data_IF_718597253055
#
_entry.id   IF_718597253055
#
_cell.length_a   1.000
_cell.length_b   1.000
_cell.length_c   1.000
_cell.angle_alpha   90.00
_cell.angle_beta   90.00
_cell.angle_gamma   90.00
#
_symmetry.space_group_name_H-M   'P 1'
#
loop_
_entity.id
_entity.type
_entity.pdbx_description
1 polymer ?
#
# COMPACT_ATOMS: atom_id res chain seq x y z
N UNK A 1 -16.46 5.35 14.41
CA UNK A 1 -15.65 6.36 14.14
C UNK A 1 -14.90 5.41 13.01
N UNK A 2 -13.45 4.73 13.27
CA UNK A 2 -12.63 4.15 12.71
C UNK A 2 -13.47 3.20 11.65
N UNK A 3 -14.65 2.62 12.42
CA UNK A 3 -15.11 1.64 11.31
C UNK A 3 -16.01 2.05 10.10
N UNK A 4 -16.35 3.25 10.51
CA UNK A 4 -16.72 4.20 9.60
C UNK A 4 -16.77 5.04 8.33
N UNK A 5 -15.31 5.26 9.12
CA UNK A 5 -14.33 6.20 8.16
C UNK A 5 -13.79 4.62 7.00
N UNK A 6 -13.51 3.25 7.50
CA UNK A 6 -13.35 2.54 6.81
C UNK A 6 -14.46 2.20 5.54
N UNK A 7 -15.57 2.02 6.20
CA UNK A 7 -16.77 1.34 4.92
C UNK A 7 -16.51 2.39 4.17
N UNK A 8 -16.90 3.75 4.13
CA UNK A 8 -16.79 5.53 3.59
C UNK A 8 -15.69 4.79 2.30
N UNK A 9 -14.56 5.02 2.85
CA UNK A 9 -13.51 4.47 1.97
C UNK A 9 -13.68 3.59 1.21
N UNK A 10 -13.75 2.11 1.51
CA UNK A 10 -14.02 0.67 0.85
C UNK A 10 -15.50 1.10 0.14
N UNK A 11 -16.83 1.76 0.34
CA UNK A 11 -17.26 1.87 -0.82
C UNK A 11 -17.17 2.51 -2.30
N UNK A 12 -16.78 3.93 -1.66
CA UNK A 12 -16.24 5.05 -2.55
C UNK A 12 -14.95 3.88 -4.35
N UNK A 13 -14.00 3.51 -3.03
CA UNK A 13 -12.78 2.48 -3.82
C UNK A 13 -13.47 2.16 -4.50
N UNK A 14 -14.51 1.31 -4.57
CA UNK A 14 -15.25 -0.10 -5.00
C UNK A 14 -16.33 0.46 -6.14
N UNK A 15 -16.82 2.01 -6.12
CA UNK A 15 -17.26 2.20 -7.17
C UNK A 15 -16.81 3.30 -8.32
N UNK A 16 -15.46 3.74 -7.53
CA UNK A 16 -14.51 4.64 -8.29
C UNK A 16 -13.22 4.11 -8.90
N UNK A 17 -12.85 3.39 -8.45
CA UNK A 17 -11.57 2.46 -8.73
C UNK A 17 -11.94 1.02 -9.56
N UNK A 18 -12.52 0.34 -8.59
CA UNK A 18 -13.55 -1.00 -9.21
C UNK A 18 -12.71 -1.78 -8.18
N UNK A 19 -13.29 -3.37 -8.17
CA UNK A 19 -13.35 -4.51 -7.11
C UNK A 19 -11.77 -4.39 -7.03
N UNK A 20 -10.77 -4.61 -7.82
CA UNK A 20 -9.77 -5.03 -7.25
C UNK A 20 -8.66 -3.93 -6.23
N UNK A 21 -9.57 -3.20 -6.01
CA UNK A 21 -8.65 -2.23 -4.82
C UNK A 21 -9.65 -2.62 -3.55
N UNK A 22 -9.03 -2.30 -2.83
CA UNK A 22 -10.36 -2.10 -1.32
C UNK A 22 -9.54 -0.72 -0.21
N UNK A 23 -10.30 -0.63 1.08
CA UNK A 23 -9.88 0.39 2.04
C UNK A 23 -8.74 -0.58 3.04
N UNK A 24 -7.64 -0.61 3.45
CA UNK A 24 -6.90 -1.23 4.48
C UNK A 24 -6.72 0.08 5.99
N UNK A 25 -5.78 -0.30 6.60
CA UNK A 25 -5.48 0.51 7.98
C UNK A 25 -6.44 1.92 8.12
N UNK A 26 -6.60 2.12 8.86
CA UNK A 26 -7.22 3.37 9.23
C UNK A 26 -6.15 4.07 10.34
N UNK A 27 -5.70 5.52 10.17
CA UNK A 27 -5.68 6.10 11.31
C UNK A 27 -5.34 7.80 10.73
N UNK A 28 -5.33 8.10 12.38
CA UNK A 28 -5.82 9.71 12.25
C UNK A 28 -4.60 10.42 12.56
N UNK A 29 -4.35 11.28 11.36
CA UNK A 29 -3.32 12.33 11.35
C UNK A 29 -3.87 14.26 11.62
N UNK A 30 -3.28 14.12 13.05
CA UNK A 30 -3.43 15.33 13.86
C UNK A 30 -2.94 16.55 13.40
N UNK A 31 -1.97 16.52 12.92
CA UNK A 31 -0.71 17.04 11.88
C UNK A 31 -1.66 18.03 10.93
N UNK A 32 -2.61 17.39 10.11
CA UNK A 32 -3.49 17.42 9.13
C UNK A 32 -4.98 17.72 9.49
N UNK A 33 -5.08 17.24 10.70
CA UNK A 33 -6.51 17.07 10.73
C UNK A 33 -7.68 15.52 10.15
N UNK A 34 -6.76 15.15 9.53
CA UNK A 34 -7.41 13.87 8.63
C UNK A 34 -7.26 12.70 8.85
N UNK A 35 -8.25 11.80 8.75
CA UNK A 35 -8.19 10.55 8.61
C UNK A 35 -7.40 9.94 7.37
N UNK A 36 -6.48 9.52 7.47
CA UNK A 36 -6.05 8.31 6.17
C UNK A 36 -6.29 7.10 6.29
N UNK A 37 -6.67 6.62 5.36
CA UNK A 37 -7.11 5.48 5.17
C UNK A 37 -6.49 4.49 4.25
N UNK A 38 -5.86 3.35 4.21
CA UNK A 38 -4.26 2.83 2.78
C UNK A 38 -5.59 2.04 2.10
N UNK A 39 -5.01 2.19 0.19
CA UNK A 39 -5.64 2.04 -0.28
C UNK A 39 -4.80 0.35 -0.69
N UNK A 40 -5.30 -0.86 -0.34
CA UNK A 40 -4.78 -2.09 -0.96
C UNK A 40 -5.12 -2.37 -2.27
N UNK A 41 -4.51 -3.19 -3.07
CA UNK A 41 -5.02 -4.03 -4.58
C UNK A 41 -4.58 -5.40 -3.77
N UNK A 42 -5.24 -6.19 -4.04
CA UNK A 42 -5.08 -7.63 -4.29
C UNK A 42 -4.35 -7.81 -5.22
N UNK A 43 -3.70 -9.34 -5.44
CA UNK A 43 -3.15 -9.38 -7.09
C UNK A 43 -2.23 -10.79 -6.49
N UNK A 44 -1.78 -11.80 -7.38
CA UNK A 44 -1.40 -12.95 -7.45
C UNK A 44 -0.66 -13.48 -5.99
N UNK A 45 0.06 -12.32 -5.89
CA UNK A 45 1.58 -12.43 -4.81
C UNK A 45 1.06 -11.99 -3.67
N UNK A 46 -0.05 -11.44 -3.53
CA UNK A 46 -0.64 -11.25 -1.63
C UNK A 46 -1.13 -9.52 -2.15
N UNK A 47 -1.29 -9.01 -0.87
CA UNK A 47 -2.09 -7.68 -0.93
C UNK A 47 -0.35 -6.77 -1.00
N UNK A 48 -0.70 -5.74 -2.08
CA UNK A 48 -0.30 -4.52 -1.94
C UNK A 48 -0.82 -3.28 -1.60
N UNK A 49 0.13 -2.50 -0.78
CA UNK A 49 0.12 -0.79 -0.94
C UNK A 49 -0.02 -0.24 -1.19
N UNK A 50 -1.25 0.49 -2.49
CA UNK A 50 -0.92 1.71 -3.32
C UNK A 50 -0.84 2.77 -3.55
N UNK A 51 -1.22 3.04 -1.95
CA UNK A 51 -1.75 4.91 -1.63
C UNK A 51 -2.10 4.75 -0.67
N UNK A 52 -2.81 6.34 -0.40
CA UNK A 52 -3.31 6.18 0.58
C UNK A 52 -4.81 7.18 -0.18
N UNK A 53 -5.99 7.28 0.92
CA UNK A 53 -6.92 8.08 0.72
C UNK A 53 -7.46 9.02 1.85
N UNK A 54 -7.40 10.20 2.39
CA UNK A 54 -7.89 11.16 3.19
C UNK A 54 -9.12 11.23 3.36
N UNK A 55 -9.53 11.81 4.37
CA UNK A 55 -10.86 11.90 4.81
C UNK A 55 -11.17 13.08 6.13
N UNK A 56 -12.14 14.06 6.01
CA UNK A 56 -11.82 14.91 7.23
C UNK A 56 -12.24 14.51 8.79
N UNK A 57 -12.98 15.22 9.51
CA UNK A 57 -13.73 14.50 10.46
C UNK A 57 -14.99 14.30 10.12
N UNK A 58 -15.76 15.21 9.27
CA UNK A 58 -17.24 14.82 8.66
C UNK A 58 -17.32 13.68 7.81
N UNK A 59 -16.36 12.98 7.05
CA UNK A 59 -16.40 11.84 6.54
C UNK A 59 -15.80 12.01 5.26
N UNK A 60 -16.05 13.57 4.73
CA UNK A 60 -15.79 13.89 3.66
C UNK A 60 -14.82 13.53 2.83
N UNK A 61 -14.33 13.21 1.41
CA UNK A 61 -13.23 12.70 1.33
C UNK A 61 -12.45 14.26 0.27
N UNK A 62 -11.11 14.48 1.12
CA UNK A 62 -10.12 15.36 1.17
C UNK A 62 -9.39 15.29 0.03
N UNK A 63 -8.84 14.11 -0.41
CA UNK A 63 -7.74 13.87 -1.02
C UNK A 63 -8.17 12.36 -1.60
N UNK A 64 -7.56 11.91 -2.67
CA UNK A 64 -7.53 10.46 -3.05
C UNK A 64 -6.82 10.18 -4.68
N UNK A 65 -5.74 9.20 -4.57
CA UNK A 65 -4.91 9.15 -6.02
C UNK A 65 -5.95 8.95 -6.74
N UNK A 66 -5.54 9.47 -7.76
CA UNK A 66 -6.36 9.09 -9.40
C UNK A 66 -6.17 7.86 -9.65
N UNK A 67 -7.41 6.74 -9.91
CA UNK A 67 -7.17 4.88 -10.85
C UNK A 67 -5.93 5.35 -11.59
N UNK A 68 -5.39 6.24 -12.65
CA UNK A 68 -4.39 5.90 -13.39
C UNK A 68 -3.22 5.61 -12.60
N UNK A 69 -3.51 6.82 -11.41
CA UNK A 69 -1.84 6.54 -10.42
C UNK A 69 -1.57 5.55 -9.94
N UNK A 70 -2.72 5.14 -9.29
CA UNK A 70 -2.95 3.96 -8.82
C UNK A 70 -2.43 2.38 -9.26
N UNK A 71 -2.88 2.47 -10.63
CA UNK A 71 -2.69 1.46 -11.39
C UNK A 71 -0.94 1.63 -12.36
N UNK A 72 -0.53 2.28 -11.83
CA UNK A 72 0.93 2.76 -12.62
C UNK A 72 1.93 2.35 -11.54
N UNK A 73 1.57 2.95 -10.03
CA UNK A 73 2.08 2.47 -8.65
C UNK A 73 1.68 0.74 -8.51
N UNK A 74 1.13 0.22 -8.79
CA UNK A 74 0.44 -1.40 -8.85
C UNK A 74 1.48 -2.04 -10.14
N UNK A 75 1.41 -1.48 -11.09
CA UNK A 75 2.55 -2.21 -12.15
C UNK A 75 3.91 -1.61 -11.99
N UNK A 76 4.14 -0.64 -11.11
CA UNK A 76 5.85 -0.89 -10.88
C UNK A 76 6.23 -1.71 -9.74
N UNK A 77 5.52 -2.16 -8.75
CA UNK A 77 5.38 -3.19 -8.01
C UNK A 77 5.21 -4.07 -8.00
N UNK A 78 4.57 -4.60 -9.56
CA UNK A 78 4.36 -5.54 -9.64
C UNK A 78 5.41 -6.50 -10.84
N UNK A 79 6.46 -5.04 -11.46
CA UNK A 79 7.69 -5.35 -11.91
C UNK A 79 8.39 -5.29 -10.93
N UNK A 80 8.58 -5.08 -9.71
CA UNK A 80 9.88 -5.33 -8.89
C UNK A 80 9.42 -6.84 -8.30
N UNK A 81 10.17 -7.46 -9.17
CA UNK A 81 10.38 -9.08 -8.69
C UNK A 81 11.10 -9.09 -7.73
N UNK A 82 10.32 -9.00 -6.47
CA UNK A 82 10.94 -9.62 -4.85
C UNK A 82 11.16 -11.46 -4.69
N UNK A 83 12.17 -11.72 -5.47
CA UNK A 83 12.42 -12.91 -4.68
C UNK A 83 13.28 -12.71 -3.67
N UNK A 84 12.46 -13.53 -2.39
CA UNK A 84 13.14 -13.76 -0.95
C UNK A 84 14.00 -15.17 -1.18
N UNK A 85 15.57 -15.52 -1.43
CA UNK A 85 16.20 -16.17 -1.20
C UNK A 85 16.52 -16.61 0.83
N UNK A 86 16.41 -17.93 0.89
CA UNK A 86 16.60 -18.36 2.28
C UNK A 86 18.25 -19.14 2.15
N UNK A 87 19.43 -18.27 3.28
CA UNK A 87 20.70 -18.29 2.99
C UNK A 87 21.17 -18.25 3.86
N UNK A 88 22.29 -19.41 4.49
CA UNK A 88 22.86 -19.92 5.28
C UNK A 88 23.41 -18.03 5.91
N UNK A 89 23.63 -17.70 7.53
CA UNK A 89 23.94 -16.93 8.02
C UNK A 89 25.51 -16.35 7.36
N UNK A 90 26.16 -17.54 7.16
CA UNK A 90 27.79 -17.31 7.11
C UNK A 90 28.41 -16.94 5.69
N UNK A 91 26.82 -17.12 4.74
CA UNK A 91 26.65 -16.54 3.08
C UNK A 91 26.51 -15.27 2.98
N UNK A 92 26.02 -14.72 4.09
CA UNK A 92 25.61 -13.54 4.14
C UNK A 92 26.55 -12.17 2.99
N UNK A 93 27.59 -12.04 3.68
CA UNK A 93 28.58 -11.43 3.69
C UNK A 93 28.96 -11.33 2.60
N UNK A 94 29.25 -12.67 1.80
CA UNK A 94 29.74 -13.34 0.29
C UNK A 94 28.86 -12.33 -0.41
N UNK A 95 27.25 -12.71 -0.44
CA UNK A 95 25.98 -12.47 -1.14
C UNK A 95 26.24 -10.70 -0.94
N UNK A 96 26.00 -9.97 0.34
CA UNK A 96 26.40 -8.27 -0.06
C UNK A 96 27.55 -7.74 -0.94
N UNK A 97 28.49 -8.76 -1.00
CA UNK A 97 29.89 -8.42 -1.76
C UNK A 97 29.55 -8.56 -3.11
N UNK A 98 28.57 -9.56 -3.47
CA UNK A 98 28.62 -9.88 -5.09
C UNK A 98 27.71 -9.16 -5.39
N UNK A 99 26.62 -8.91 -4.96
CA UNK A 99 25.96 -7.67 -5.33
C UNK A 99 25.13 -6.67 -4.76
N UNK A 100 25.34 -5.43 -5.19
CA UNK A 100 25.28 -4.41 -4.62
C UNK A 100 24.00 -4.11 -4.70
N UNK A 101 22.97 -4.71 -4.98
CA UNK A 101 21.70 -3.83 -4.83
C UNK A 101 20.99 -5.24 -3.69
N UNK A 102 21.40 -5.89 -3.27
CA UNK A 102 20.93 -6.75 -1.99
C UNK A 102 20.85 -5.94 -0.87
N UNK A 103 19.47 -6.45 -0.20
CA UNK A 103 19.20 -5.56 1.14
C UNK A 103 19.34 -7.05 1.87
N UNK A 104 19.86 -7.29 3.11
CA UNK A 104 19.60 -7.84 3.97
C UNK A 104 18.78 -7.17 5.13
N UNK A 105 18.03 -7.87 5.97
CA UNK A 105 17.17 -7.94 6.60
C UNK A 105 17.87 -8.90 8.26
N UNK A 106 17.64 -8.48 9.06
CA UNK A 106 18.67 -9.46 10.35
C UNK A 106 18.51 -9.00 11.64
#
# INVERSE_FOLDING_TARGET
MHKEIYETAKEYLIENIGELVSAGDVYYDAGQSTWNVKILAKTPHGLLILGEMRLDKDKNIVDVPAKETLLNILKAKLQDDRVLIDVPRAELSRIKNMISSVRIYG
#
